data_IF_792560470898
#
_entry.id   IF_792560470898
#
_cell.length_a   1.000
_cell.length_b   1.000
_cell.length_c   1.000
_cell.angle_alpha   90.00
_cell.angle_beta   90.00
_cell.angle_gamma   90.00
#
_symmetry.space_group_name_H-M   'P 1'
#
loop_
_entity.id
_entity.type
_entity.pdbx_description
1 polymer ?
#
# COMPACT_ATOMS: atom_id res chain seq x y z
N UNK A 1 -33.11 -63.10 -38.99
CA UNK A 1 -32.58 -62.13 -40.04
C UNK A 1 -33.49 -60.92 -39.96
N UNK A 2 -32.86 -60.25 -38.05
CA UNK A 2 -33.28 -59.02 -38.78
C UNK A 2 -32.39 -58.14 -37.21
N UNK A 3 -31.34 -57.25 -37.50
CA UNK A 3 -30.40 -56.79 -36.97
C UNK A 3 -30.91 -55.77 -36.07
N UNK A 4 -30.09 -55.39 -35.13
CA UNK A 4 -29.92 -54.16 -34.16
C UNK A 4 -30.55 -53.19 -34.55
N UNK A 5 -30.54 -52.14 -33.69
CA UNK A 5 -30.15 -51.07 -33.06
C UNK A 5 -30.56 -50.19 -31.61
N UNK A 6 -29.50 -50.76 -30.48
CA UNK A 6 -29.98 -49.76 -29.33
C UNK A 6 -29.40 -48.12 -29.36
N UNK A 7 -30.59 -47.49 -28.62
CA UNK A 7 -30.31 -45.83 -29.07
C UNK A 7 -29.27 -45.21 -27.57
N UNK A 8 -28.14 -44.66 -27.84
CA UNK A 8 -27.48 -44.20 -27.31
C UNK A 8 -28.33 -43.11 -26.27
N UNK A 9 -27.74 -42.97 -25.39
CA UNK A 9 -28.61 -42.10 -23.94
C UNK A 9 -27.47 -40.80 -24.27
N UNK A 10 -28.42 -39.85 -24.51
CA UNK A 10 -28.03 -38.69 -24.81
C UNK A 10 -27.24 -37.76 -23.94
N UNK A 11 -26.14 -37.28 -24.10
CA UNK A 11 -24.83 -36.31 -23.21
C UNK A 11 -25.59 -35.07 -22.23
N UNK A 12 -25.70 -34.63 -21.52
CA UNK A 12 -26.20 -33.18 -21.26
C UNK A 12 -25.52 -32.30 -21.86
N UNK A 13 -26.00 -31.22 -22.98
CA UNK A 13 -25.54 -30.39 -23.52
C UNK A 13 -24.48 -29.38 -22.34
N UNK A 14 -23.74 -28.86 -22.60
CA UNK A 14 -23.05 -28.45 -21.68
C UNK A 14 -23.53 -26.54 -22.08
N UNK A 15 -24.55 -26.30 -21.87
CA UNK A 15 -25.68 -24.94 -21.80
C UNK A 15 -24.26 -23.73 -20.99
N UNK A 16 -24.85 -22.64 -22.33
CA UNK A 16 -23.84 -21.49 -21.83
C UNK A 16 -24.18 -21.27 -20.59
N UNK A 17 -23.07 -21.04 -19.39
CA UNK A 17 -22.79 -19.97 -18.56
C UNK A 17 -22.14 -19.27 -18.82
N UNK A 18 -23.00 -17.99 -19.54
CA UNK A 18 -22.33 -16.63 -19.49
C UNK A 18 -22.50 -16.05 -18.17
N UNK A 19 -20.89 -16.05 -17.93
CA UNK A 19 -20.64 -15.24 -16.47
C UNK A 19 -21.53 -14.15 -16.65
N UNK A 20 -22.79 -13.86 -15.95
CA UNK A 20 -23.21 -12.81 -15.65
C UNK A 20 -21.72 -11.85 -14.72
N UNK A 21 -21.40 -10.80 -15.41
CA UNK A 21 -20.38 -10.18 -15.26
C UNK A 21 -20.90 -9.65 -13.92
N UNK A 22 -20.81 -9.20 -12.92
CA UNK A 22 -21.24 -8.67 -11.63
C UNK A 22 -21.35 -7.48 -12.11
N UNK A 23 -22.51 -6.83 -12.29
CA UNK A 23 -22.44 -5.25 -11.78
C UNK A 23 -21.48 -4.30 -11.32
N UNK A 24 -20.34 -4.12 -11.53
CA UNK A 24 -19.35 -3.29 -10.56
C UNK A 24 -20.47 -2.61 -9.41
N UNK A 25 -20.35 -3.07 -8.29
CA UNK A 25 -21.29 -2.02 -7.17
C UNK A 25 -20.30 -0.76 -7.27
N UNK A 26 -21.18 0.83 -7.32
CA UNK A 26 -20.83 1.60 -7.65
C UNK A 26 -19.98 1.89 -6.11
N UNK A 27 -18.80 2.70 -6.43
CA UNK A 27 -18.03 2.97 -5.49
C UNK A 27 -18.68 3.90 -4.26
N UNK A 28 -18.35 4.06 -3.04
CA UNK A 28 -18.99 5.20 -2.30
C UNK A 28 -18.39 5.03 -1.11
N UNK A 29 -18.39 5.68 -0.25
CA UNK A 29 -17.37 6.06 0.91
C UNK A 29 -17.47 5.36 2.02
N UNK A 30 -18.79 4.12 1.82
CA UNK A 30 -18.57 3.22 3.16
C UNK A 30 -17.27 2.10 2.62
N UNK A 31 -17.01 2.20 1.28
CA UNK A 31 -16.21 1.16 0.59
C UNK A 31 -14.65 2.06 0.90
N UNK A 32 -14.53 3.64 0.96
CA UNK A 32 -13.54 3.73 0.95
C UNK A 32 -12.90 3.82 2.50
N UNK A 33 -13.97 4.37 3.19
CA UNK A 33 -13.67 3.56 4.86
C UNK A 33 -13.10 2.81 4.96
N UNK A 34 -14.00 1.61 4.70
CA UNK A 34 -13.57 0.39 4.61
C UNK A 34 -12.37 -0.15 4.10
N UNK A 35 -11.55 0.42 2.75
CA UNK A 35 -10.21 0.04 1.98
C UNK A 35 -9.22 0.94 3.25
N UNK A 36 -9.34 2.37 3.46
CA UNK A 36 -8.34 2.79 4.39
C UNK A 36 -8.46 2.13 6.01
N UNK A 37 -9.25 1.74 6.28
CA UNK A 37 -9.04 1.34 7.77
C UNK A 37 -8.36 -0.31 7.87
N UNK A 38 -8.83 -1.12 6.13
CA UNK A 38 -8.00 -2.21 6.21
C UNK A 38 -6.08 -1.50 6.15
N UNK A 39 -5.98 -0.50 5.01
CA UNK A 39 -4.62 -0.28 4.60
C UNK A 39 -3.94 0.43 6.08
N UNK A 40 -4.42 0.81 6.90
CA UNK A 40 -4.30 0.84 8.01
C UNK A 40 -3.58 -0.35 9.18
N UNK A 41 -4.61 -1.09 8.94
CA UNK A 41 -4.58 -2.77 9.51
C UNK A 41 -3.08 -3.23 8.62
N UNK A 42 -2.95 -3.48 7.71
CA UNK A 42 -2.05 -3.96 6.66
C UNK A 42 -0.15 -3.25 6.84
N UNK A 43 -0.60 -2.04 7.27
CA UNK A 43 0.96 -1.60 7.47
C UNK A 43 1.03 -2.13 9.12
N UNK A 44 -0.25 -1.68 9.84
CA UNK A 44 0.16 -2.04 11.23
C UNK A 44 0.73 -3.45 11.24
N UNK A 45 0.09 -3.68 10.40
CA UNK A 45 0.39 -5.78 10.68
C UNK A 45 1.79 -6.41 10.47
N UNK A 46 2.88 -5.56 9.81
CA UNK A 46 4.35 -5.36 9.30
C UNK A 46 5.19 -5.06 10.76
N UNK A 47 4.68 -4.32 11.52
CA UNK A 47 5.17 -3.43 12.39
C UNK A 47 6.05 -3.89 13.29
N UNK A 48 5.01 -5.07 13.70
CA UNK A 48 5.26 -5.76 15.28
C UNK A 48 6.26 -7.01 15.00
N UNK A 49 6.24 -7.67 13.62
CA UNK A 49 6.86 -8.57 13.70
C UNK A 49 8.53 -8.15 13.19
N UNK A 50 8.41 -7.10 12.81
CA UNK A 50 9.91 -6.43 12.12
C UNK A 50 10.85 -5.93 13.77
N UNK A 51 10.21 -5.08 14.63
CA UNK A 51 10.73 -4.76 15.90
C UNK A 51 10.77 -5.90 17.30
N UNK A 52 10.10 -7.17 16.93
CA UNK A 52 10.29 -8.02 17.50
C UNK A 52 11.34 -9.04 17.04
N UNK A 53 12.15 -8.87 15.68
CA UNK A 53 13.28 -9.55 15.09
C UNK A 53 14.29 -8.20 15.89
N UNK A 54 14.03 -7.31 15.38
CA UNK A 54 14.75 -6.43 15.95
C UNK A 54 15.69 -6.26 17.34
N UNK A 55 14.93 -6.65 18.21
CA UNK A 55 14.54 -6.04 19.75
C UNK A 55 15.45 -7.88 20.13
N UNK A 56 15.28 -8.60 19.24
CA UNK A 56 16.27 -9.99 19.87
C UNK A 56 17.32 -10.11 19.58
N UNK A 57 17.92 -8.68 18.64
CA UNK A 57 19.00 -9.05 18.59
C UNK A 57 20.18 -8.64 19.91
N UNK A 58 20.88 -9.06 20.13
CA UNK A 58 21.83 -9.02 21.26
C UNK A 58 22.64 -7.83 21.68
N UNK A 59 22.99 -6.84 22.44
CA UNK A 59 23.80 -5.84 22.50
C UNK A 59 25.09 -5.98 22.07
N UNK A 60 25.25 -4.78 21.38
CA UNK A 60 26.45 -4.17 20.33
C UNK A 60 26.73 -5.65 19.89
N UNK A 61 25.82 -6.45 19.16
CA UNK A 61 25.79 -7.38 17.91
C UNK A 61 25.35 -6.77 16.62
N UNK A 62 25.68 -7.37 15.35
CA UNK A 62 24.36 -6.91 14.32
C UNK A 62 23.95 -6.11 13.87
N UNK A 63 24.90 -4.51 14.68
CA UNK A 63 24.31 -3.11 14.78
C UNK A 63 24.00 -2.84 13.13
N UNK A 64 24.48 -3.22 11.89
CA UNK A 64 23.88 -2.72 10.93
C UNK A 64 22.82 -3.31 10.35
N UNK A 65 22.39 -5.01 10.62
CA UNK A 65 21.30 -5.68 10.56
C UNK A 65 20.18 -4.43 11.74
N UNK A 66 20.40 -4.49 12.89
CA UNK A 66 19.40 -3.55 13.75
C UNK A 66 19.10 -2.05 13.06
N UNK A 67 20.08 -1.65 12.01
CA UNK A 67 20.18 -0.58 11.76
C UNK A 67 18.61 -0.14 10.26
N UNK A 68 19.23 -1.75 9.46
CA UNK A 68 18.14 -1.88 8.24
C UNK A 68 16.98 -2.09 8.92
N UNK A 69 16.72 -2.77 9.93
CA UNK A 69 15.44 -3.32 10.41
C UNK A 69 14.80 -1.82 11.10
N UNK A 70 15.62 -1.37 11.54
CA UNK A 70 15.04 0.15 11.81
C UNK A 70 14.25 0.86 11.11
N UNK A 71 15.40 1.19 9.83
CA UNK A 71 14.61 2.39 8.66
C UNK A 71 13.63 1.20 8.08
N UNK A 72 13.49 0.41 8.21
CA UNK A 72 12.09 -0.53 7.75
C UNK A 72 10.69 0.03 8.78
N UNK A 73 11.16 -0.65 10.21
CA UNK A 73 9.98 0.23 10.84
C UNK A 73 9.84 1.68 11.04
N UNK A 74 10.81 2.22 10.52
CA UNK A 74 10.57 3.86 10.03
C UNK A 74 9.48 4.06 8.90
N UNK A 75 9.28 3.23 7.49
CA UNK A 75 9.22 3.36 6.59
C UNK A 75 7.18 2.88 6.84
N UNK A 76 7.45 1.65 7.22
CA UNK A 76 5.64 1.09 7.69
C UNK A 76 5.44 2.23 8.75
N UNK A 77 5.83 2.96 9.68
CA UNK A 77 5.20 4.27 10.33
C UNK A 77 5.04 5.27 9.74
N UNK A 78 5.68 5.78 8.44
CA UNK A 78 5.26 7.00 7.66
C UNK A 78 4.13 6.71 7.08
N UNK A 79 4.41 5.17 6.29
CA UNK A 79 3.01 4.60 5.80
C UNK A 79 1.55 4.85 6.58
N UNK A 80 1.56 4.82 7.87
CA UNK A 80 0.88 4.97 9.07
C UNK A 80 0.33 6.11 8.99
N UNK A 81 1.11 6.88 8.91
CA UNK A 81 0.91 8.44 8.49
C UNK A 81 0.43 9.53 7.81
N UNK A 82 0.63 8.79 6.68
CA UNK A 82 0.37 8.87 4.94
C UNK A 82 -1.11 8.77 4.89
N UNK A 83 -1.62 6.86 5.36
CA UNK A 83 -3.07 6.63 5.44
C UNK A 83 -3.83 7.63 6.75
N UNK A 84 -2.90 7.81 7.72
CA UNK A 84 -3.89 8.48 8.97
C UNK A 84 -4.26 10.44 8.15
N UNK A 85 -3.41 10.55 7.02
CA UNK A 85 -3.43 12.31 6.83
C UNK A 85 -4.81 11.95 5.62
N UNK A 86 -4.69 10.80 5.32
CA UNK A 86 -5.94 10.89 3.97
C UNK A 86 -7.13 10.19 4.22
N UNK A 87 -6.97 9.47 5.28
CA UNK A 87 -8.44 9.47 6.37
C UNK A 87 -8.68 10.72 7.12
N UNK A 88 -7.92 11.16 7.96
CA UNK A 88 -8.25 12.58 8.37
C UNK A 88 -8.97 13.58 7.01
N UNK A 89 -8.37 13.72 5.87
CA UNK A 89 -8.57 14.70 4.89
C UNK A 89 -9.62 14.11 4.24
N UNK A 90 -10.59 12.96 4.31
CA UNK A 90 -11.69 12.18 4.04
C UNK A 90 -12.75 12.51 5.25
N UNK A 91 -12.27 12.73 6.05
CA UNK A 91 -13.22 12.62 7.53
C UNK A 91 -13.51 11.27 8.25
N UNK A 92 -12.43 10.56 8.63
CA UNK A 92 -12.34 9.44 8.78
C UNK A 92 -11.50 9.57 10.15
N UNK A 93 -11.47 9.30 11.17
CA UNK A 93 -10.10 9.32 12.20
C UNK A 93 -9.63 7.70 12.41
N UNK A 94 -8.56 8.03 11.83
CA UNK A 94 -7.83 6.44 12.40
C UNK A 94 -7.94 5.81 13.59
N UNK A 95 -7.98 4.83 13.73
CA UNK A 95 -8.39 3.70 14.83
C UNK A 95 -7.67 2.33 14.65
N UNK A 96 -6.37 2.32 15.81
CA UNK A 96 -5.52 1.15 15.67
C UNK A 96 -6.15 0.12 16.05
N UNK A 97 -7.54 0.16 17.41
CA UNK A 97 -7.58 -0.60 18.32
C UNK A 97 -9.10 -1.24 18.13
N UNK A 98 -9.11 -1.18 16.32
CA UNK A 98 -10.37 -1.82 16.35
C UNK A 98 -10.46 -3.62 16.60
N UNK A 99 -11.11 -4.19 16.69
CA UNK A 99 -10.88 -5.74 17.54
C UNK A 99 -11.08 -6.65 15.88
N UNK A 100 -11.37 -6.00 15.07
CA UNK A 100 -11.76 -7.01 13.97
C UNK A 100 -10.63 -6.65 13.04
N UNK A 101 -9.63 -5.35 13.00
CA UNK A 101 -8.75 -5.28 12.67
C UNK A 101 -7.47 -5.61 13.14
N UNK A 102 -6.86 -5.67 14.06
CA UNK A 102 -6.01 -5.47 15.20
C UNK A 102 -5.19 -7.06 14.96
N UNK A 103 -4.10 -6.96 13.98
CA UNK A 103 -3.09 -8.01 13.97
C UNK A 103 -3.17 -9.15 14.33
N UNK A 104 -3.06 -10.21 14.17
CA UNK A 104 -3.25 -12.22 15.02
C UNK A 104 -1.80 -12.25 13.99
N UNK A 105 -1.34 -12.94 15.09
CA UNK A 105 0.17 -13.81 14.77
C UNK A 105 0.20 -15.01 15.42
N UNK A 106 1.01 -16.11 14.69
CA UNK A 106 1.09 -16.29 12.99
C UNK A 106 -0.70 -16.15 12.53
N UNK A 107 -0.58 -15.28 11.25
CA UNK A 107 -1.98 -15.00 10.23
C UNK A 107 -1.50 -14.26 9.16
N UNK A 108 -2.46 -14.61 8.10
CA UNK A 108 -1.97 -13.30 7.04
C UNK A 108 -2.21 -12.12 7.19
N UNK A 109 -1.80 -11.11 6.11
CA UNK A 109 -2.26 -9.89 6.31
C UNK A 109 -3.50 -9.48 6.11
N UNK A 110 -4.09 -8.52 6.73
CA UNK A 110 -5.26 -7.87 6.45
C UNK A 110 -5.91 -7.73 5.22
N UNK A 111 -7.28 -7.76 5.03
CA UNK A 111 -8.00 -7.68 3.74
C UNK A 111 -7.40 -8.64 2.33
N UNK A 112 -6.97 -9.62 2.80
CA UNK A 112 -6.32 -10.63 1.62
C UNK A 112 -5.24 -10.83 0.81
N UNK A 113 -4.77 -8.91 1.60
CA UNK A 113 -3.38 -8.69 0.44
C UNK A 113 -2.34 -9.71 0.97
N UNK A 114 -1.77 -10.25 -0.38
CA UNK A 114 -0.64 -11.59 0.18
C UNK A 114 -1.18 -12.35 0.35
N UNK A 115 -2.40 -13.22 -0.34
CA UNK A 115 -2.82 -14.55 0.78
C UNK A 115 -2.08 -15.11 1.48
N UNK A 116 -0.83 -15.76 0.50
CA UNK A 116 -0.03 -16.98 0.50
C UNK A 116 1.17 -15.94 1.84
N UNK A 117 1.33 -15.38 2.02
CA UNK A 117 2.40 -14.80 2.91
C UNK A 117 1.88 -14.69 4.07
N UNK A 118 2.37 -15.73 4.97
CA UNK A 118 2.20 -15.74 6.35
C UNK A 118 2.93 -15.39 7.26
N UNK A 119 2.68 -13.99 8.06
CA UNK A 119 3.31 -12.75 8.97
C UNK A 119 3.06 -13.72 10.48
N UNK A 120 4.72 -13.41 11.08
CA UNK A 120 4.66 -14.00 12.26
C UNK A 120 5.56 -13.48 13.03
N UNK A 121 5.05 -13.48 14.30
CA UNK A 121 6.33 -13.00 15.60
C UNK A 121 7.61 -13.37 15.75
N UNK A 122 8.73 -13.78 16.04
CA UNK A 122 9.87 -14.25 16.22
C UNK A 122 11.46 -13.42 16.28
N UNK A 123 12.36 -14.10 16.44
CA UNK A 123 13.85 -13.60 17.07
C UNK A 123 14.33 -13.83 15.20
N UNK A 124 15.07 -12.88 15.09
CA UNK A 124 16.10 -12.47 14.09
C UNK A 124 16.82 -13.40 13.08
N UNK A 125 16.07 -13.99 12.04
CA UNK A 125 16.88 -15.23 11.75
C UNK A 125 16.96 -14.89 10.28
N UNK A 126 17.85 -16.03 9.50
CA UNK A 126 18.21 -15.40 7.57
C UNK A 126 16.74 -15.85 7.81
N UNK A 127 16.45 -17.24 8.51
CA UNK A 127 15.01 -17.84 7.87
C UNK A 127 14.07 -16.83 7.82
N UNK A 128 13.49 -15.95 9.11
CA UNK A 128 12.77 -14.91 9.37
C UNK A 128 12.75 -13.52 8.05
N UNK A 129 14.04 -13.21 7.97
CA UNK A 129 14.09 -12.45 6.90
C UNK A 129 13.87 -12.78 5.37
N UNK A 130 14.09 -14.23 4.82
CA UNK A 130 13.58 -14.51 3.64
C UNK A 130 12.12 -14.69 3.30
N UNK A 131 11.32 -15.46 4.53
CA UNK A 131 10.12 -16.39 4.56
C UNK A 131 9.31 -15.21 4.87
N UNK A 132 9.37 -13.90 5.95
CA UNK A 132 8.79 -13.02 6.31
C UNK A 132 9.24 -11.71 5.45
N UNK A 133 10.15 -11.00 6.08
CA UNK A 133 10.69 -10.00 5.81
C UNK A 133 10.39 -9.73 4.18
N UNK A 134 11.02 -10.36 3.06
CA UNK A 134 11.44 -10.10 1.74
C UNK A 134 10.20 -10.73 0.95
N UNK A 135 9.36 -11.46 1.43
CA UNK A 135 8.16 -11.68 1.36
C UNK A 135 6.77 -10.14 1.44
N UNK A 136 6.93 -9.66 2.90
CA UNK A 136 6.48 -8.65 2.61
C UNK A 136 6.73 -7.31 1.72
N UNK A 137 8.32 -7.06 1.78
CA UNK A 137 8.84 -6.01 0.79
C UNK A 137 9.10 -6.59 -0.75
N UNK A 138 7.99 -7.24 -1.03
CA UNK A 138 8.60 -7.95 -3.06
C UNK A 138 8.68 -6.67 -3.83
N UNK A 139 9.10 -6.31 -4.64
CA UNK A 139 9.24 -5.23 -5.63
C UNK A 139 7.79 -5.89 -6.65
N UNK A 140 6.88 -5.03 -6.86
CA UNK A 140 5.97 -5.41 -7.88
C UNK A 140 6.35 -4.48 -9.01
N UNK A 141 5.62 -4.60 -9.80
CA UNK A 141 5.36 -3.07 -10.89
C UNK A 141 4.15 -3.44 -11.67
N UNK A 142 3.66 -2.81 -12.03
CA UNK A 142 2.21 -2.59 -12.82
C UNK A 142 2.49 -3.63 -14.19
N UNK A 143 1.89 -4.71 -14.27
CA UNK A 143 1.47 -6.02 -15.82
C UNK A 143 1.29 -4.79 -16.79
N UNK A 144 0.76 -3.56 -17.17
CA UNK A 144 0.42 -2.87 -18.05
C UNK A 144 1.83 -1.85 -18.54
N UNK A 145 2.17 -2.40 -19.56
CA UNK A 145 3.54 -1.52 -20.63
C UNK A 145 3.50 -0.10 -19.91
N UNK A 146 2.03 0.09 -20.35
CA UNK A 146 1.83 1.81 -20.38
C UNK A 146 1.80 2.57 -18.91
N UNK A 147 1.58 1.58 -18.01
CA UNK A 147 1.24 2.30 -16.15
C UNK A 147 2.92 2.04 -16.01
N UNK A 148 3.83 0.34 -16.83
CA UNK A 148 5.53 1.10 -16.38
C UNK A 148 5.69 2.23 -17.16
N UNK A 149 5.32 2.42 -18.15
CA UNK A 149 5.92 3.95 -18.52
C UNK A 149 5.75 5.18 -17.73
N UNK A 150 4.52 4.90 -17.36
CA UNK A 150 4.07 6.58 -16.47
C UNK A 150 5.05 6.85 -15.23
N UNK A 151 5.06 5.08 -14.55
CA UNK A 151 5.54 5.22 -13.40
C UNK A 151 7.04 5.80 -13.29
N UNK A 152 7.87 5.25 -14.39
CA UNK A 152 9.37 5.78 -15.13
C UNK A 152 8.95 7.31 -14.96
N UNK A 153 7.63 7.65 -15.64
CA UNK A 153 7.91 9.26 -15.85
C UNK A 153 7.98 10.12 -14.21
N UNK A 154 7.10 9.78 -13.31
CA UNK A 154 7.09 9.91 -12.31
C UNK A 154 7.66 9.84 -11.42
N UNK A 155 8.50 8.70 -11.34
CA UNK A 155 9.82 9.34 -10.86
C UNK A 155 11.42 10.07 -10.99
N UNK A 156 10.95 10.45 -12.09
CA UNK A 156 11.37 12.00 -12.29
C UNK A 156 11.12 13.24 -11.60
N UNK A 157 9.90 12.97 -10.98
CA UNK A 157 9.65 14.59 -9.92
C UNK A 157 10.14 13.92 -8.96
N UNK A 158 10.72 14.96 -8.20
CA UNK A 158 11.32 15.42 -7.10
C UNK A 158 10.66 15.86 -5.91
N UNK A 159 9.35 15.52 -5.17
CA UNK A 159 8.28 16.42 -4.43
C UNK A 159 9.23 17.07 -3.46
N UNK A 160 9.51 18.59 -3.47
CA UNK A 160 9.93 19.22 -2.31
C UNK A 160 8.86 19.87 -1.18
N UNK A 161 8.64 19.34 0.30
CA UNK A 161 8.07 19.63 0.85
C UNK A 161 8.46 20.33 1.74
N UNK A 162 7.46 21.69 2.51
CA UNK A 162 7.56 22.77 3.58
C UNK A 162 7.62 21.64 4.73
N UNK A 163 7.47 22.01 6.02
CA UNK A 163 7.21 21.36 7.38
C UNK A 163 6.03 20.92 7.95
N UNK A 164 4.94 21.39 7.30
CA UNK A 164 3.55 21.13 7.60
C UNK A 164 2.92 20.09 6.32
N UNK A 165 4.32 19.43 5.35
CA UNK A 165 3.77 18.59 4.26
C UNK A 165 2.88 19.12 2.91
N UNK A 166 3.16 20.35 2.64
CA UNK A 166 2.55 20.76 1.31
C UNK A 166 4.04 20.81 0.57
N UNK A 167 3.22 20.25 -0.94
CA UNK A 167 4.20 20.63 -1.87
C UNK A 167 4.97 21.48 -2.49
N UNK A 168 5.47 22.02 -2.99
CA UNK A 168 6.32 23.72 -3.09
C UNK A 168 6.86 23.40 -4.22
N UNK A 169 6.89 22.90 -5.19
CA UNK A 169 8.09 22.45 -6.42
C UNK A 169 6.80 22.00 -7.41
N UNK A 170 6.06 21.96 -7.80
CA UNK A 170 5.42 20.91 -9.01
C UNK A 170 4.56 21.65 -9.54
N UNK A 171 4.71 21.65 -11.18
CA UNK A 171 3.87 22.18 -12.16
C UNK A 171 2.18 21.48 -11.72
N UNK A 172 1.25 22.09 -12.10
CA UNK A 172 -0.11 22.26 -12.07
C UNK A 172 -0.25 19.87 -13.21
N UNK A 173 0.42 20.37 -14.14
CA UNK A 173 1.00 18.79 -14.73
C UNK A 173 1.18 17.96 -13.86
N UNK A 174 2.53 17.77 -13.12
CA UNK A 174 2.77 17.48 -12.43
C UNK A 174 2.06 16.77 -11.19
N UNK A 175 1.67 17.76 -10.55
CA UNK A 175 0.55 17.43 -9.52
C UNK A 175 -0.51 16.47 -9.87
N UNK A 176 -1.09 16.37 -11.00
CA UNK A 176 -1.70 15.83 -11.56
C UNK A 176 -1.22 14.29 -12.07
N UNK A 177 0.31 14.42 -11.92
CA UNK A 177 1.02 12.89 -12.71
C UNK A 177 0.31 11.72 -11.73
N UNK A 178 0.26 11.30 -10.55
CA UNK A 178 -0.51 9.94 -9.77
C UNK A 178 -1.67 10.08 -10.50
N UNK A 179 -2.60 10.59 -10.83
CA UNK A 179 -4.05 10.25 -11.59
C UNK A 179 -3.75 9.68 -12.60
N UNK A 180 -2.95 9.89 -13.53
CA UNK A 180 -2.93 9.70 -14.51
C UNK A 180 -2.03 8.19 -14.71
N UNK A 181 -1.04 8.07 -14.02
CA UNK A 181 -0.81 6.86 -13.14
C UNK A 181 -1.16 5.23 -12.90
N UNK A 182 -2.34 6.20 -11.68
CA UNK A 182 -3.56 5.03 -11.54
C UNK A 182 -4.46 4.58 -12.35
N UNK A 183 -4.66 5.48 -13.67
CA UNK A 183 -5.85 5.21 -14.62
C UNK A 183 -4.73 4.27 -15.61
N UNK A 184 -3.44 4.19 -15.67
CA UNK A 184 -3.06 3.04 -16.58
C UNK A 184 -2.25 1.97 -16.07
N UNK A 185 -2.29 2.40 -14.20
CA UNK A 185 -1.50 0.88 -13.69
C UNK A 185 -2.71 -0.27 -13.88
N UNK A 186 -2.21 -1.51 -13.75
CA UNK A 186 -2.78 -2.94 -13.50
C UNK A 186 -1.97 -3.56 -12.77
N UNK A 187 -1.67 -3.48 -11.93
CA UNK A 187 -1.39 -4.38 -10.39
C UNK A 187 -2.15 -5.84 -10.58
N UNK A 188 -1.89 -6.65 -9.77
CA UNK A 188 -2.29 -7.75 -9.99
C UNK A 188 -3.45 -7.32 -8.64
N UNK A 189 -4.57 -7.34 -8.40
CA UNK A 189 -5.71 -7.34 -7.19
C UNK A 189 -5.19 -8.15 -5.75
N UNK A 190 -4.45 -9.65 -5.99
CA UNK A 190 -3.97 -9.11 -4.53
C UNK A 190 -3.27 -9.28 -3.66
N UNK A 191 -2.43 -7.61 -4.42
CA UNK A 191 -0.78 -7.51 -4.16
C UNK A 191 -0.97 -6.20 -3.41
N UNK A 192 -0.09 -5.73 -2.44
CA UNK A 192 0.41 -3.96 -1.71
C UNK A 192 -0.07 -2.99 -2.95
N UNK A 193 0.25 -2.98 -3.88
CA UNK A 193 0.51 -2.41 -5.36
C UNK A 193 -1.32 -2.37 -5.60
N UNK A 194 -1.86 -3.20 -6.00
CA UNK A 194 -3.24 -3.51 -6.31
C UNK A 194 -4.05 -3.19 -5.10
N UNK A 195 -3.79 -3.59 -3.97
CA UNK A 195 -4.85 -3.08 -2.71
C UNK A 195 -4.91 -1.27 -2.83
N UNK A 196 -3.41 -0.80 -3.03
CA UNK A 196 -3.11 0.67 -2.85
C UNK A 196 -4.03 1.43 -3.84
N UNK A 197 -3.61 0.36 -5.41
CA UNK A 197 -4.29 1.43 -6.88
C UNK A 197 -5.26 1.30 -6.36
N UNK A 198 -6.39 0.39 -5.90
CA UNK A 198 -7.61 0.12 -5.65
C UNK A 198 -8.20 1.52 -4.90
N UNK A 199 -7.56 1.84 -3.62
CA UNK A 199 -7.84 2.79 -3.21
C UNK A 199 -7.54 3.96 -4.11
N UNK A 200 -6.80 4.60 -5.13
CA UNK A 200 -6.53 5.34 -5.62
C UNK A 200 -7.69 5.73 -6.55
N UNK A 201 -8.00 4.66 -7.50
CA UNK A 201 -9.40 4.38 -7.69
C UNK A 201 -10.68 5.26 -7.30
N UNK A 202 -10.90 4.50 -6.23
CA UNK A 202 -12.03 4.70 -5.77
C UNK A 202 -12.16 6.47 -4.99
N UNK A 203 -10.95 6.78 -4.46
CA UNK A 203 -10.96 8.50 -4.50
C UNK A 203 -10.95 9.04 -5.40
N UNK A 204 -10.58 8.83 -6.58
CA UNK A 204 -10.76 9.64 -8.10
C UNK A 204 -12.48 9.46 -8.50
N UNK A 205 -13.28 8.35 -8.18
CA UNK A 205 -13.99 7.92 -8.58
C UNK A 205 -15.03 8.65 -7.66
N UNK A 206 -14.45 8.85 -6.68
CA UNK A 206 -15.29 9.79 -5.55
C UNK A 206 -15.27 11.29 -6.18
N UNK A 207 -14.24 12.03 -6.12
CA UNK A 207 -13.48 13.02 -5.84
C UNK A 207 -14.41 13.86 -7.56
N UNK A 208 -14.60 12.98 -8.49
CA UNK A 208 -15.33 13.43 -9.76
C UNK A 208 -16.82 13.54 -9.41
N UNK A 209 -17.30 13.02 -8.51
CA UNK A 209 -18.63 13.04 -8.15
C UNK A 209 -19.44 13.77 -7.04
N UNK A 210 -18.24 14.23 -6.24
CA UNK A 210 -18.54 14.40 -4.30
C UNK A 210 -17.75 15.56 -4.72
N UNK A 211 -17.79 16.81 -4.73
CA UNK A 211 -17.41 18.50 -4.41
C UNK A 211 -16.65 18.64 -3.21
N UNK A 212 -17.37 17.86 -2.16
CA UNK A 212 -17.08 18.00 -0.68
C UNK A 212 -16.20 16.96 -0.14
N UNK A 213 -15.28 15.68 -0.88
CA UNK A 213 -14.86 14.44 -0.57
C UNK A 213 -13.77 15.02 0.74
N UNK A 214 -12.42 15.69 -0.03
CA UNK A 214 -11.46 15.99 0.99
C UNK A 214 -12.04 17.63 2.29
N UNK A 215 -13.21 17.16 3.30
CA UNK A 215 -13.48 17.83 3.91
C UNK A 215 -13.76 17.91 5.67
N UNK A 216 -12.62 16.53 5.67
CA UNK A 216 -12.19 16.51 6.86
C UNK A 216 -11.41 17.66 8.11
N UNK A 217 -11.20 18.10 8.90
CA UNK A 217 -10.50 18.72 9.59
C UNK A 217 -9.12 19.23 9.68
N UNK A 218 -8.39 20.46 8.74
CA UNK A 218 -6.72 19.93 8.27
C UNK A 218 -6.13 20.50 9.65
N UNK A 219 -6.54 20.45 10.69
CA UNK A 219 -5.84 20.84 11.80
C UNK A 219 -5.61 19.01 12.67
N UNK A 220 -6.08 18.19 12.02
CA UNK A 220 -5.61 16.64 12.31
C UNK A 220 -4.72 15.76 11.57
N UNK A 221 -4.30 17.03 10.27
CA UNK A 221 -3.08 16.72 9.28
C UNK A 221 -1.75 16.48 10.23
N UNK A 222 -1.22 15.23 10.72
CA UNK A 222 -0.02 15.05 10.91
C UNK A 222 1.17 15.61 9.90
N UNK A 223 2.68 15.88 10.62
CA UNK A 223 3.21 16.39 10.03
C UNK A 223 4.75 15.82 10.83
N UNK A 224 5.72 15.29 9.95
CA UNK A 224 6.85 15.24 10.35
C UNK A 224 8.08 15.09 9.23
N UNK A 225 8.98 16.56 9.46
CA UNK A 225 9.70 17.18 8.70
C UNK A 225 11.33 16.10 8.44
N UNK A 226 11.45 15.04 8.82
CA UNK A 226 12.31 14.24 9.13
C UNK A 226 12.08 12.64 9.21
N UNK A 227 10.86 12.54 8.19
CA UNK A 227 10.31 11.30 8.23
C UNK A 227 11.50 10.68 6.95
N UNK A 228 11.87 9.65 7.06
CA UNK A 228 12.07 8.94 6.76
C UNK A 228 12.09 8.87 4.95
N UNK A 229 11.14 9.36 3.88
CA UNK A 229 10.85 9.88 3.14
C UNK A 229 9.80 11.16 3.56
N UNK A 230 8.88 11.13 2.18
CA UNK A 230 7.84 12.27 2.63
C UNK A 230 6.70 11.89 3.31
N UNK A 231 6.02 12.82 4.29
CA UNK A 231 5.09 12.81 4.71
C UNK A 231 3.82 13.68 4.42
N UNK A 232 3.23 13.64 3.10
CA UNK A 232 2.52 14.69 2.53
C UNK A 232 1.02 15.18 3.59
N UNK A 233 1.06 16.36 3.14
CA UNK A 233 -0.19 17.08 3.91
C UNK A 233 -1.52 16.83 2.95
N UNK A 234 -2.48 16.22 3.26
CA UNK A 234 -3.56 15.84 2.17
C UNK A 234 -4.62 16.74 2.13
N UNK A 235 -5.16 17.07 1.43
CA UNK A 235 -6.06 18.13 1.78
C UNK A 235 -6.86 18.21 0.17
N UNK A 236 -6.78 17.66 -0.98
CA UNK A 236 -7.26 17.37 -1.85
C UNK A 236 -6.79 15.75 -2.72
N UNK A 237 -7.47 15.16 -4.11
CA UNK A 237 -7.03 13.96 -4.08
C UNK A 237 -5.47 14.35 -5.05
N UNK A 238 -5.41 15.45 -5.83
CA UNK A 238 -3.89 15.14 -5.77
C UNK A 238 -2.68 14.82 -4.95
N UNK A 239 -2.69 15.30 -3.65
CA UNK A 239 -2.09 15.03 -2.50
C UNK A 239 -2.15 13.72 -2.09
N UNK A 240 -3.18 13.26 -2.19
CA UNK A 240 -3.93 12.00 -1.54
C UNK A 240 -2.98 10.76 -2.48
N UNK A 241 -3.31 11.27 -3.77
CA UNK A 241 -2.44 10.01 -4.87
C UNK A 241 -0.90 10.23 -5.05
N UNK A 242 -0.37 11.57 -4.47
CA UNK A 242 0.97 11.43 -3.99
C UNK A 242 0.73 10.66 -2.78
N UNK A 243 0.80 10.71 -1.55
CA UNK A 243 0.84 9.92 -0.44
C UNK A 243 0.74 8.41 -0.51
N UNK A 244 -0.13 7.87 -1.93
CA UNK A 244 -0.44 6.65 -2.03
C UNK A 244 0.67 5.99 -2.65
N UNK A 245 1.36 6.92 -3.88
CA UNK A 245 2.48 6.46 -4.72
C UNK A 245 3.51 6.62 -3.70
N UNK A 246 3.71 7.54 -2.82
CA UNK A 246 5.39 7.24 -2.22
C UNK A 246 5.19 5.78 -0.77
N UNK A 247 3.76 5.66 -0.74
CA UNK A 247 3.65 4.38 0.34
C UNK A 247 4.08 3.35 -1.28
N UNK A 248 2.94 2.77 -2.03
CA UNK A 248 4.02 2.02 -2.86
C UNK A 248 5.09 1.87 -3.49
N UNK A 249 6.14 3.09 -3.65
CA UNK A 249 7.32 3.67 -3.88
C UNK A 249 8.61 2.93 -2.63
N UNK A 250 8.42 3.14 -1.49
CA UNK A 250 9.01 2.63 -0.73
C UNK A 250 8.79 1.40 -0.27
N UNK A 251 7.21 0.68 0.06
CA UNK A 251 6.85 -0.59 0.19
C UNK A 251 7.10 -1.91 -0.98
N UNK A 252 7.36 -1.58 -1.95
CA UNK A 252 8.02 -2.28 -3.58
C UNK A 252 9.06 -1.89 -3.47
N UNK A 253 10.20 -1.41 -2.30
CA UNK A 253 11.69 -1.51 -2.29
C UNK A 253 12.23 -0.72 -3.16
N UNK A 254 12.06 0.12 -3.25
CA UNK A 254 13.54 1.43 -3.77
C UNK A 254 14.64 0.76 -3.46
N UNK A 255 15.63 0.61 -4.18
CA UNK A 255 17.20 0.76 -3.83
C UNK A 255 17.93 1.60 -2.97
N UNK A 256 17.16 2.06 -2.59
CA UNK A 256 17.68 3.22 -1.24
C UNK A 256 18.83 1.81 -1.11
N UNK A 257 19.93 2.55 -0.85
CA UNK A 257 21.25 1.70 -0.27
C UNK A 257 20.99 2.34 1.59
N UNK A 258 20.44 1.11 2.18
CA UNK A 258 20.11 1.71 3.50
C UNK A 258 21.22 1.99 4.61
N UNK A 259 22.74 2.04 3.74
CA UNK A 259 23.51 2.86 4.35
C UNK A 259 23.90 4.43 3.83
N UNK A 260 22.73 5.12 3.54
CA UNK A 260 22.61 6.18 2.87
C UNK A 260 21.85 7.41 3.50
N UNK A 261 21.76 7.25 4.94
CA UNK A 261 21.48 8.04 5.97
C UNK A 261 22.50 9.07 6.06
N UNK A 262 22.29 10.25 6.20
CA UNK A 262 23.22 11.46 6.90
C UNK A 262 24.05 10.82 7.81
N UNK A 263 25.17 10.73 7.11
CA UNK A 263 26.25 10.57 8.93
C UNK A 263 26.53 11.55 9.54
N UNK A 264 25.99 11.53 10.83
CA UNK A 264 26.63 11.74 11.81
C UNK A 264 27.60 12.49 11.83
N UNK A 265 27.93 13.55 11.74
CA UNK A 265 29.05 14.26 11.47
C UNK A 265 30.37 13.90 13.15
N UNK A 266 31.35 13.48 12.26
CA UNK A 266 32.78 13.25 12.89
C UNK A 266 33.04 14.49 13.69
N UNK A 267 32.66 14.11 14.99
CA UNK A 267 33.56 14.94 16.49
C UNK A 267 34.32 14.64 16.55
N UNK A 268 35.75 15.77 15.85
CA UNK A 268 37.00 16.10 16.00
C UNK A 268 37.09 17.49 16.78
#
# INVERSE_FOLDING_TARGET
>A
MNETVSNPTSTPEAGDRAFARAVPKATDRAELHSLLRTALAVEHATIPPYLTAMYSLKDGKNREVGGIIRSVVMQEMLHLALIGNIMNAVGVTPRFDDPDLVPVYPGPLPGGVMPDLEVSLGACSIERVRQVFMGVELPEAPLAPAGQRELMSISGYDPQLDAEGNIQNLTEEALDAPRRFFALADYDETTIGGFYQRIAQVLTDLDEREKNLFSGDPRRQVSWPHAPGRLYRVTNLQTALWAILEIIDQGEGHAQDPTVGPLPGRAS
#
